data_IF_388471241708
#
_entry.id   IF_388471241708
#
_cell.length_a   1.000
_cell.length_b   1.000
_cell.length_c   1.000
_cell.angle_alpha   90.00
_cell.angle_beta   90.00
_cell.angle_gamma   90.00
#
_symmetry.space_group_name_H-M   'P 1'
#
loop_
_entity.id
_entity.type
_entity.pdbx_description
1 polymer ?
#
# COMPACT_ATOMS: atom_id res chain seq x y z
N UNK A 1 28.76 -23.58 10.05
CA UNK A 1 27.69 -22.40 9.52
C UNK A 1 27.28 -21.98 11.21
N UNK A 2 27.66 -20.69 11.52
CA UNK A 2 27.58 -20.15 12.80
C UNK A 2 26.20 -19.15 12.38
N UNK A 3 26.07 -18.82 11.54
CA UNK A 3 25.53 -17.46 10.99
C UNK A 3 24.33 -17.90 9.73
N UNK A 4 22.92 -17.84 9.81
CA UNK A 4 22.09 -17.90 8.20
C UNK A 4 22.78 -17.55 7.18
N UNK A 5 22.83 -18.31 6.54
CA UNK A 5 23.28 -18.07 4.82
C UNK A 5 22.22 -17.26 4.02
N UNK A 6 22.86 -16.25 3.02
CA UNK A 6 22.08 -15.57 2.26
C UNK A 6 21.76 -16.26 0.98
N UNK A 7 20.54 -15.24 0.39
CA UNK A 7 20.28 -16.22 -1.10
C UNK A 7 18.94 -17.39 -0.54
N UNK A 8 19.07 -17.84 0.59
CA UNK A 8 18.25 -18.74 0.70
C UNK A 8 16.81 -18.49 -0.04
N UNK A 9 15.70 -19.69 -0.21
CA UNK A 9 14.10 -18.94 -0.35
C UNK A 9 13.62 -19.44 0.74
N UNK A 10 13.67 -19.28 1.91
CA UNK A 10 13.42 -20.28 3.33
C UNK A 10 13.91 -19.00 4.45
N UNK A 11 15.11 -18.57 3.76
CA UNK A 11 15.62 -17.41 5.26
C UNK A 11 14.93 -16.39 5.39
N UNK A 12 14.15 -15.67 4.39
CA UNK A 12 13.15 -13.99 4.75
C UNK A 12 11.74 -15.29 6.00
N UNK A 13 11.47 -16.47 6.12
CA UNK A 13 10.65 -17.05 7.11
C UNK A 13 11.25 -17.20 7.91
N UNK A 14 12.65 -18.18 8.13
CA UNK A 14 13.41 -18.00 9.42
C UNK A 14 13.77 -17.33 10.12
N UNK A 15 13.90 -16.36 9.79
CA UNK A 15 14.27 -14.39 10.19
C UNK A 15 13.26 -14.32 11.08
N UNK A 16 12.09 -14.01 10.20
CA UNK A 16 10.68 -13.23 10.67
C UNK A 16 10.51 -14.29 11.99
N UNK A 17 10.69 -15.52 11.96
CA UNK A 17 10.23 -16.29 12.49
C UNK A 17 10.83 -16.14 13.85
N UNK A 18 12.25 -16.47 13.66
CA UNK A 18 13.10 -16.29 14.88
C UNK A 18 12.94 -14.85 15.76
N UNK A 19 12.94 -12.88 15.20
CA UNK A 19 12.54 -12.29 15.45
C UNK A 19 11.35 -12.08 15.82
N UNK A 20 10.18 -12.62 15.98
CA UNK A 20 9.12 -12.94 16.41
C UNK A 20 9.20 -13.67 17.59
N UNK A 21 9.46 -14.80 17.95
CA UNK A 21 9.88 -15.13 18.76
C UNK A 21 10.85 -14.29 19.99
N UNK A 22 11.54 -13.89 19.74
CA UNK A 22 12.82 -13.17 20.41
C UNK A 22 11.85 -11.83 21.08
N UNK A 23 10.88 -11.49 20.32
CA UNK A 23 9.69 -9.99 20.78
C UNK A 23 9.15 -11.61 21.68
N UNK A 24 8.09 -12.16 21.27
CA UNK A 24 7.77 -13.11 22.33
C UNK A 24 8.16 -13.16 23.72
N UNK A 25 9.53 -13.82 23.95
CA UNK A 25 10.25 -14.39 24.94
C UNK A 25 10.72 -13.42 26.13
N UNK A 26 10.70 -11.87 25.08
CA UNK A 26 10.36 -10.76 25.80
C UNK A 26 9.03 -10.25 26.82
N UNK A 27 8.03 -11.33 26.76
CA UNK A 27 7.07 -10.60 27.14
C UNK A 27 6.49 -10.18 28.57
N UNK A 28 7.54 -11.09 29.72
CA UNK A 28 7.37 -10.28 31.03
C UNK A 28 8.15 -9.37 31.26
N UNK A 29 9.24 -9.12 30.76
CA UNK A 29 10.31 -8.46 30.95
C UNK A 29 9.83 -6.99 30.49
N UNK A 30 9.21 -6.90 29.12
CA UNK A 30 8.61 -5.40 29.05
C UNK A 30 6.86 -5.04 29.02
N UNK A 31 6.81 -3.80 29.10
CA UNK A 31 5.17 -3.85 29.04
C UNK A 31 4.52 -4.35 28.05
N UNK A 32 3.03 -4.94 27.85
CA UNK A 32 2.23 -5.81 26.93
C UNK A 32 2.07 -4.25 25.67
N UNK A 33 2.21 -3.34 25.39
CA UNK A 33 1.93 -2.23 24.77
C UNK A 33 3.39 -2.01 23.78
N UNK A 34 4.22 -2.26 24.13
CA UNK A 34 5.68 -2.55 23.41
C UNK A 34 5.68 -3.89 22.69
N UNK A 35 5.71 -4.56 23.21
CA UNK A 35 5.86 -5.93 22.78
C UNK A 35 4.57 -6.51 21.64
N UNK A 36 3.27 -5.67 22.00
CA UNK A 36 2.44 -5.67 20.62
C UNK A 36 2.94 -4.85 19.49
N UNK A 37 3.44 -3.65 19.99
CA UNK A 37 4.23 -2.56 18.73
C UNK A 37 5.06 -3.11 18.08
N UNK A 38 5.77 -4.23 18.99
CA UNK A 38 6.94 -4.33 18.27
C UNK A 38 6.73 -5.48 17.27
N UNK A 39 5.95 -6.46 18.01
CA UNK A 39 5.15 -7.24 16.93
C UNK A 39 4.78 -7.05 15.21
N UNK A 40 4.10 -5.68 15.69
CA UNK A 40 3.12 -5.25 14.28
C UNK A 40 3.40 -4.31 13.65
N UNK A 41 4.59 -3.11 14.18
CA UNK A 41 5.58 -2.60 13.28
C UNK A 41 6.36 -3.30 12.27
N UNK A 42 6.78 -4.71 12.72
CA UNK A 42 8.11 -5.43 11.87
C UNK A 42 7.24 -6.38 10.95
N UNK A 43 7.78 -6.28 9.88
CA UNK A 43 7.75 -6.86 8.69
C UNK A 43 9.02 -7.44 7.99
N UNK A 44 9.30 -8.79 7.97
CA UNK A 44 10.25 -9.58 7.79
C UNK A 44 11.35 -9.42 8.10
N UNK A 45 12.37 -8.26 7.51
CA UNK A 45 13.87 -7.96 8.19
C UNK A 45 13.71 -6.39 8.34
N UNK A 46 12.50 -5.26 7.79
CA UNK A 46 11.87 -4.34 8.53
C UNK A 46 11.00 -4.24 9.52
N UNK A 47 10.99 -2.46 10.20
CA UNK A 47 10.72 -2.18 10.96
C UNK A 47 10.17 -0.94 10.58
N UNK A 48 8.96 -0.79 10.95
CA UNK A 48 8.38 0.64 10.48
C UNK A 48 7.33 0.72 11.40
N UNK A 49 7.65 1.89 11.82
CA UNK A 49 6.54 2.68 13.13
C UNK A 49 6.56 4.03 12.78
N UNK A 50 5.52 4.92 12.89
CA UNK A 50 5.30 6.23 12.97
C UNK A 50 4.43 6.66 14.59
N UNK A 51 4.74 7.90 15.38
CA UNK A 51 4.40 8.33 16.22
C UNK A 51 4.51 9.95 16.43
N UNK A 52 4.20 10.84 17.55
CA UNK A 52 2.97 11.53 17.46
C UNK A 52 4.23 13.16 17.45
N UNK A 53 5.44 12.36 18.59
CA UNK A 53 6.98 13.03 18.86
C UNK A 53 7.82 12.59 18.69
N UNK A 54 9.37 13.57 18.51
CA UNK A 54 10.69 12.89 18.71
C UNK A 54 10.85 12.30 19.86
N UNK A 55 10.46 12.48 21.09
CA UNK A 55 10.62 12.22 22.48
C UNK A 55 10.00 10.45 22.18
N UNK A 56 9.28 10.40 21.69
CA UNK A 56 8.70 8.91 21.96
C UNK A 56 9.17 8.28 21.00
N UNK A 57 9.78 8.85 19.56
CA UNK A 57 10.31 8.02 18.57
C UNK A 57 11.72 7.54 19.17
N UNK A 58 12.37 8.86 20.10
CA UNK A 58 13.70 8.00 20.07
C UNK A 58 13.58 7.09 21.51
N UNK A 59 12.92 7.08 22.42
CA UNK A 59 12.36 6.01 23.57
C UNK A 59 12.00 4.59 22.68
N UNK A 60 11.01 5.04 21.88
CA UNK A 60 10.85 3.46 20.62
C UNK A 60 11.94 3.06 20.26
N UNK A 61 12.87 3.94 19.75
CA UNK A 61 14.01 3.32 18.95
C UNK A 61 14.60 2.40 20.24
N UNK A 62 15.26 3.16 21.59
CA UNK A 62 16.04 2.41 22.41
C UNK A 62 15.36 1.10 23.11
N UNK A 63 14.04 1.46 23.30
CA UNK A 63 13.16 -0.12 23.59
C UNK A 63 13.20 -1.05 22.91
N UNK A 64 12.95 -0.88 21.18
CA UNK A 64 12.75 -1.74 20.63
C UNK A 64 14.51 -2.50 20.36
N UNK A 65 15.34 -1.77 20.05
CA UNK A 65 16.97 -2.07 20.67
C UNK A 65 17.40 -3.03 21.33
N UNK A 66 16.71 -3.03 22.63
CA UNK A 66 16.83 -3.48 24.18
C UNK A 66 16.15 -4.88 23.70
N UNK A 67 15.00 -4.50 23.62
CA UNK A 67 14.10 -5.72 23.21
C UNK A 67 14.78 -6.96 22.39
N UNK A 68 15.02 -6.60 20.84
CA UNK A 68 15.50 -7.61 20.08
C UNK A 68 17.22 -7.66 20.49
N UNK A 69 17.70 -7.08 21.01
CA UNK A 69 19.28 -7.15 21.64
C UNK A 69 19.26 -8.28 22.12
N UNK A 70 18.42 -8.63 23.34
CA UNK A 70 18.83 -9.85 24.08
C UNK A 70 18.58 -11.06 24.06
N UNK A 71 17.96 -10.63 22.48
CA UNK A 71 18.08 -12.60 21.59
C UNK A 71 19.31 -12.40 20.36
N UNK A 72 20.19 -11.48 20.57
CA UNK A 72 21.18 -11.53 19.63
C UNK A 72 20.59 -10.72 18.26
N UNK A 73 19.31 -9.86 18.15
CA UNK A 73 19.27 -9.15 16.84
C UNK A 73 19.46 -7.88 17.13
N UNK A 74 20.58 -7.54 16.54
CA UNK A 74 21.08 -5.76 16.22
C UNK A 74 20.11 -4.69 15.29
N UNK A 75 19.45 -3.97 15.44
CA UNK A 75 18.60 -3.35 14.56
C UNK A 75 19.26 -2.04 14.23
N UNK A 76 19.70 -1.99 12.83
CA UNK A 76 20.49 -0.70 12.17
C UNK A 76 20.06 -0.41 10.89
N UNK A 77 20.81 0.43 10.58
CA UNK A 77 20.05 1.38 9.41
C UNK A 77 18.74 2.02 9.28
N UNK A 78 19.01 2.77 10.69
CA UNK A 78 17.95 3.89 11.00
C UNK A 78 17.30 4.77 10.11
N UNK A 79 16.50 5.30 9.57
CA UNK A 79 16.07 6.74 8.72
C UNK A 79 14.90 7.00 10.12
N UNK A 80 14.58 8.39 9.38
CA UNK A 80 13.34 9.28 9.92
C UNK A 80 13.41 10.45 9.24
N UNK A 81 12.06 10.81 9.12
CA UNK A 81 11.98 12.16 8.63
C UNK A 81 12.00 13.38 9.51
N UNK A 82 12.77 12.95 11.04
CA UNK A 82 13.03 13.96 11.71
C UNK A 82 14.64 13.83 11.71
N UNK A 83 15.16 14.50 11.94
CA UNK A 83 16.90 14.42 11.93
C UNK A 83 16.95 14.47 13.77
N UNK A 84 16.46 14.82 14.18
CA UNK A 84 16.61 15.12 15.70
C UNK A 84 16.62 13.46 16.39
N UNK A 85 15.75 13.09 16.14
CA UNK A 85 15.63 11.38 16.22
C UNK A 85 16.64 10.14 15.78
N UNK A 86 17.51 10.70 14.94
CA UNK A 86 18.78 10.47 14.19
C UNK A 86 20.24 10.89 15.49
N UNK A 87 20.16 11.62 15.71
CA UNK A 87 21.31 12.45 16.21
C UNK A 87 21.75 11.58 17.33
N UNK A 88 20.81 10.63 18.36
CA UNK A 88 21.42 9.94 19.52
C UNK A 88 22.16 8.88 19.07
N UNK A 89 22.13 8.45 17.49
CA UNK A 89 22.33 7.24 17.41
C UNK A 89 23.86 7.01 16.71
N UNK A 90 24.34 5.87 17.00
CA UNK A 90 25.48 6.03 16.37
C UNK A 90 25.79 5.86 14.46
N UNK A 91 26.73 6.50 14.12
CA UNK A 91 26.77 6.40 12.77
C UNK A 91 26.82 5.12 11.58
N UNK A 92 27.29 4.15 12.36
CA UNK A 92 26.87 2.63 12.19
C UNK A 92 25.46 2.29 11.81
N UNK A 93 25.04 2.52 12.71
CA UNK A 93 23.59 1.75 12.64
C UNK A 93 22.72 3.10 11.93
N UNK A 94 23.40 4.27 11.55
CA UNK A 94 22.48 4.95 10.07
C UNK A 94 22.57 4.17 9.19
N UNK A 95 21.52 4.52 8.17
CA UNK A 95 21.38 4.05 6.88
C UNK A 95 22.44 4.54 5.95
N UNK A 96 23.51 4.26 5.46
CA UNK A 96 24.50 4.78 4.49
C UNK A 96 23.70 5.36 3.62
N UNK A 97 23.53 6.36 2.79
CA UNK A 97 23.36 6.91 1.83
C UNK A 97 23.49 6.35 0.45
N UNK A 98 22.93 5.51 -0.07
CA UNK A 98 23.00 4.37 -0.91
C UNK A 98 22.27 4.96 -2.43
N UNK A 99 23.92 6.01 -2.76
CA UNK A 99 23.92 6.22 -4.68
C UNK A 99 22.23 6.22 -5.33
N UNK A 100 22.99 7.11 -6.42
CA UNK A 100 22.53 7.87 -7.28
C UNK A 100 21.10 8.48 -7.50
N UNK A 101 19.83 8.29 -6.42
CA UNK A 101 18.26 9.01 -6.57
C UNK A 101 18.58 10.34 -5.61
N UNK A 102 19.66 10.32 -5.00
CA UNK A 102 19.94 11.99 -4.10
C UNK A 102 20.02 13.17 -5.01
N UNK A 103 19.96 13.14 -6.36
CA UNK A 103 20.33 14.38 -6.95
C UNK A 103 19.14 15.35 -7.77
N UNK A 104 18.54 14.59 -7.85
CA UNK A 104 17.34 15.25 -8.46
C UNK A 104 15.88 15.81 -7.25
N UNK A 105 15.61 14.95 -6.49
CA UNK A 105 14.38 14.95 -5.39
C UNK A 105 14.30 15.38 -4.14
N UNK A 106 15.72 14.98 -3.87
CA UNK A 106 16.17 14.68 -2.05
C UNK A 106 16.52 13.71 -1.43
N UNK A 107 16.69 13.07 -0.78
CA UNK A 107 16.84 11.69 0.34
C UNK A 107 15.61 10.76 0.21
N UNK A 108 15.96 10.08 -1.20
CA UNK A 108 14.98 9.11 -1.10
C UNK A 108 15.31 7.31 -1.17
N UNK A 109 14.72 7.08 -0.26
CA UNK A 109 15.01 5.68 0.02
C UNK A 109 13.51 5.31 -0.16
N UNK A 110 13.81 3.27 -0.34
CA UNK A 110 12.86 2.55 -0.27
C UNK A 110 12.30 2.10 0.94
N UNK A 111 11.15 2.07 1.74
CA UNK A 111 10.70 1.05 2.75
C UNK A 111 9.64 0.56 1.96
N UNK A 112 9.86 -0.96 1.99
CA UNK A 112 9.33 -1.96 1.33
C UNK A 112 9.21 -1.86 0.30
N UNK A 113 10.04 -1.29 -0.68
CA UNK A 113 10.24 -1.28 -1.95
C UNK A 113 9.60 0.15 -2.51
N UNK A 114 8.84 0.57 -1.63
CA UNK A 114 8.14 1.92 -2.10
C UNK A 114 9.14 3.05 -1.43
N UNK A 115 9.41 3.84 -2.73
CA UNK A 115 9.86 5.26 -3.31
C UNK A 115 9.40 6.28 -2.32
N UNK A 116 10.32 6.41 -0.74
CA UNK A 116 9.77 7.71 0.38
C UNK A 116 10.99 8.60 -0.08
N UNK A 117 9.97 9.85 -0.15
CA UNK A 117 10.90 11.31 0.13
C UNK A 117 10.55 11.90 1.44
N UNK A 118 12.06 11.19 2.02
CA UNK A 118 12.32 11.25 3.82
C UNK A 118 11.62 12.79 3.97
N UNK A 119 12.35 13.71 3.27
CA UNK A 119 13.11 15.13 3.42
C UNK A 119 11.03 15.85 3.68
N UNK A 120 10.74 15.74 2.54
CA UNK A 120 8.84 15.96 2.58
C UNK A 120 8.14 15.16 3.03
N UNK A 121 8.73 14.45 3.26
CA UNK A 121 7.38 13.32 4.11
C UNK A 121 6.38 12.73 3.06
N UNK A 122 6.70 12.23 1.57
CA UNK A 122 5.79 11.91 0.53
C UNK A 122 6.45 10.74 -0.41
N UNK A 123 5.08 9.90 -0.25
CA UNK A 123 5.43 8.42 -1.35
C UNK A 123 5.90 9.52 -3.01
N UNK A 124 6.32 8.94 -3.24
CA UNK A 124 6.98 9.27 -4.67
C UNK A 124 6.75 7.79 -5.50
N UNK A 125 6.75 8.11 -6.84
CA UNK A 125 6.19 6.80 -8.18
C UNK A 125 8.03 6.87 -8.70
N UNK A 126 8.67 6.47 -8.99
CA UNK A 126 9.67 5.91 -9.90
C UNK A 126 9.59 4.59 -10.58
N UNK A 127 9.06 4.53 -12.24
CA UNK A 127 8.48 3.94 -12.41
C UNK A 127 9.62 3.82 -13.32
N UNK A 128 10.68 2.21 -13.68
CA UNK A 128 11.84 1.92 -14.58
C UNK A 128 11.33 2.27 -15.79
N UNK A 129 12.66 2.85 -16.48
CA UNK A 129 12.61 2.56 -18.22
C UNK A 129 11.90 1.39 -18.64
N UNK A 130 11.22 1.56 -19.84
CA UNK A 130 10.61 0.32 -20.35
C UNK A 130 11.49 -0.22 -21.72
N UNK A 131 12.73 -0.79 -21.74
CA UNK A 131 13.70 -1.48 -22.93
C UNK A 131 13.56 -2.09 -23.91
N UNK A 132 13.66 -1.90 -25.08
CA UNK A 132 13.38 -2.74 -26.58
C UNK A 132 12.09 -2.87 -26.88
N UNK A 133 11.16 -3.60 -28.44
CA UNK A 133 10.13 -3.48 -28.36
C UNK A 133 9.48 -4.45 -27.89
N UNK A 134 8.17 -3.62 -27.34
CA UNK A 134 6.73 -4.32 -26.97
C UNK A 134 6.45 -5.97 -27.40
N UNK A 135 6.42 -6.91 -26.33
CA UNK A 135 5.94 -8.26 -26.22
C UNK A 135 5.21 -8.43 -25.77
N UNK A 136 3.92 -9.33 -25.56
CA UNK A 136 2.78 -9.73 -24.54
C UNK A 136 3.75 -9.83 -23.36
N UNK A 137 5.17 -10.61 -23.53
CA UNK A 137 6.01 -11.18 -22.44
C UNK A 137 6.16 -10.30 -21.70
N UNK A 138 6.71 -8.96 -22.67
CA UNK A 138 7.95 -8.02 -21.63
C UNK A 138 6.47 -7.28 -21.41
N UNK A 139 5.65 -6.68 -21.54
CA UNK A 139 4.34 -6.03 -20.99
C UNK A 139 4.07 -6.69 -20.13
N UNK A 140 4.09 -8.16 -20.11
CA UNK A 140 3.53 -8.59 -18.59
C UNK A 140 4.52 -8.51 -17.58
N UNK A 141 5.88 -8.46 -18.00
CA UNK A 141 7.10 -8.84 -16.85
C UNK A 141 7.15 -7.39 -16.47
N UNK A 142 6.79 -5.86 -17.46
CA UNK A 142 7.25 -4.53 -16.82
C UNK A 142 6.32 -4.21 -15.85
N UNK A 143 4.81 -4.56 -16.36
CA UNK A 143 3.43 -4.22 -15.40
C UNK A 143 3.48 -5.39 -14.25
N UNK A 144 4.05 -6.32 -13.85
CA UNK A 144 4.43 -6.42 -12.85
C UNK A 144 5.64 -6.76 -12.04
N UNK A 145 6.53 -5.83 -12.42
CA UNK A 145 7.63 -5.19 -12.18
C UNK A 145 7.05 -3.84 -11.07
N UNK A 146 6.26 -3.34 -11.14
CA UNK A 146 5.86 -1.84 -10.80
C UNK A 146 5.02 -2.82 -9.30
N UNK A 147 5.74 -2.52 -8.38
CA UNK A 147 5.68 -2.44 -6.84
C UNK A 147 4.22 -1.60 -6.42
N UNK A 148 3.03 -1.85 -6.36
CA UNK A 148 2.00 -0.65 -5.85
C UNK A 148 1.58 -2.05 -4.98
N UNK A 149 1.88 -1.78 -3.41
CA UNK A 149 1.14 -2.71 -2.40
C UNK A 149 -0.59 -2.03 -1.82
N UNK A 150 -0.15 -0.60 -1.65
CA UNK A 150 -1.74 0.37 -1.96
C UNK A 150 -2.42 1.09 -3.00
N UNK A 151 -1.74 0.16 -4.00
CA UNK A 151 -2.61 0.18 -5.05
C UNK A 151 -2.79 1.93 -5.69
N UNK A 152 -1.91 2.28 -5.23
CA UNK A 152 -2.02 4.11 -5.59
C UNK A 152 -2.24 3.80 -7.20
N UNK A 153 -1.52 3.72 -7.61
CA UNK A 153 -1.00 3.16 -9.33
C UNK A 153 -2.05 2.67 -9.84
N UNK A 154 -2.98 2.36 -9.32
CA UNK A 154 -3.70 1.14 -9.70
C UNK A 154 -4.55 1.76 -11.23
N UNK A 155 -4.86 3.01 -11.14
CA UNK A 155 -5.25 3.49 -12.57
C UNK A 155 -4.44 3.71 -13.61
N UNK A 156 -3.03 4.01 -13.43
CA UNK A 156 -2.38 4.00 -14.20
C UNK A 156 -2.11 2.64 -14.88
N UNK A 157 -1.83 1.72 -14.13
CA UNK A 157 -1.65 0.24 -13.97
C UNK A 157 -2.83 -0.61 -14.94
N UNK A 158 -3.86 0.43 -15.35
CA UNK A 158 -5.14 -0.46 -15.27
C UNK A 158 -5.18 -0.41 -17.40
N UNK A 159 -4.30 0.50 -17.64
CA UNK A 159 -4.16 0.40 -19.26
C UNK A 159 -3.23 -0.61 -19.68
N UNK A 160 -2.28 -0.72 -19.02
CA UNK A 160 -1.13 -2.33 -19.76
C UNK A 160 -1.98 -3.27 -18.79
N UNK A 161 -2.63 -3.33 -18.34
CA UNK A 161 -3.84 -4.90 -17.71
C UNK A 161 -4.84 -4.92 -18.86
N UNK A 162 -5.21 -3.78 -19.22
CA UNK A 162 -6.63 -3.95 -20.08
C UNK A 162 -5.90 -4.37 -21.68
N UNK A 163 -4.78 -3.82 -22.09
CA UNK A 163 -3.77 -3.93 -23.39
C UNK A 163 -3.24 -5.63 -23.21
N UNK A 164 -2.68 -5.90 -22.03
CA UNK A 164 -2.68 -7.58 -21.96
C UNK A 164 -3.41 -8.73 -21.80
N UNK A 165 -4.68 -8.17 -21.44
CA UNK A 165 -6.39 -8.68 -21.53
C UNK A 165 -6.53 -8.84 -23.24
N UNK A 166 -6.58 -7.86 -23.99
CA UNK A 166 -6.77 -7.58 -25.58
C UNK A 166 -5.84 -8.69 -26.34
N UNK A 167 -4.42 -8.30 -26.12
CA UNK A 167 -3.46 -9.49 -26.72
C UNK A 167 -3.72 -10.72 -26.10
N UNK A 168 -4.39 -11.04 -25.07
CA UNK A 168 -4.66 -12.48 -24.55
C UNK A 168 -5.98 -13.09 -25.54
N UNK A 169 -6.41 -12.30 -25.49
CA UNK A 169 -7.85 -12.46 -26.47
C UNK A 169 -7.70 -12.75 -27.89
N UNK A 170 -6.64 -11.95 -28.74
CA UNK A 170 -5.98 -12.70 -30.04
C UNK A 170 -5.58 -13.72 -29.96
N UNK A 171 -5.35 -14.11 -28.45
CA UNK A 171 -4.21 -15.59 -28.96
C UNK A 171 -2.78 -14.75 -29.65
N UNK A 172 -2.68 -14.01 -29.33
CA UNK A 172 -1.33 -13.45 -29.90
C UNK A 172 -0.27 -14.24 -28.57
N UNK A 173 1.26 -14.96 -29.33
CA UNK A 173 2.60 -15.38 -28.67
C UNK A 173 2.74 -14.02 -27.59
N UNK A 174 3.32 -15.06 -26.81
CA UNK A 174 4.54 -14.20 -25.63
C UNK A 174 5.66 -13.14 -26.57
N UNK A 175 5.72 -13.68 -27.44
CA UNK A 175 6.93 -12.63 -28.55
C UNK A 175 6.40 -12.43 -29.40
N UNK A 176 5.17 -12.71 -29.77
CA UNK A 176 4.58 -12.17 -31.02
C UNK A 176 4.51 -10.41 -31.36
N UNK A 177 4.75 -9.87 -32.99
CA UNK A 177 4.63 -8.47 -32.79
C UNK A 177 3.11 -8.32 -32.72
N UNK A 178 3.17 -6.87 -32.44
CA UNK A 178 1.98 -6.29 -31.82
C UNK A 178 1.87 -5.73 -33.23
N UNK A 179 0.54 -5.41 -33.18
CA UNK A 179 -0.21 -4.03 -34.19
C UNK A 179 0.28 -2.83 -34.30
N UNK A 180 0.38 -1.99 -34.91
CA UNK A 180 0.54 -0.93 -35.24
C UNK A 180 -0.53 0.23 -33.76
N UNK A 181 -1.45 -0.39 -33.94
CA UNK A 181 -2.48 0.31 -33.18
C UNK A 181 -1.80 0.23 -31.28
N UNK A 182 -1.50 -1.21 -31.24
CA UNK A 182 -1.25 -1.86 -29.91
C UNK A 182 -0.07 -1.41 -29.74
N UNK A 183 0.56 -1.36 -30.44
CA UNK A 183 2.48 -0.43 -30.32
C UNK A 183 2.03 1.03 -29.86
N UNK A 184 0.73 2.01 -30.27
CA UNK A 184 0.85 3.20 -30.38
C UNK A 184 -0.13 3.25 -29.10
N UNK A 185 -0.87 2.53 -28.55
CA UNK A 185 -1.72 2.50 -27.32
C UNK A 185 -0.34 2.21 -26.22
N UNK A 186 0.75 1.58 -26.76
CA UNK A 186 1.78 1.41 -25.22
C UNK A 186 2.42 2.14 -25.11
N UNK A 187 3.06 3.19 -26.34
CA UNK A 187 4.03 3.96 -26.49
C UNK A 187 3.68 5.28 -25.74
N UNK A 188 2.17 5.60 -25.97
CA UNK A 188 1.08 6.53 -25.67
C UNK A 188 1.28 6.39 -24.24
N UNK A 189 0.77 5.44 -23.60
CA UNK A 189 1.18 5.31 -21.94
C UNK A 189 2.44 5.06 -21.43
N UNK A 190 3.67 4.76 -22.14
CA UNK A 190 5.06 4.85 -21.53
C UNK A 190 5.23 6.40 -21.28
N UNK A 191 4.56 7.48 -22.34
CA UNK A 191 5.27 8.51 -22.23
C UNK A 191 4.41 9.43 -21.18
N UNK A 192 2.48 8.91 -21.05
CA UNK A 192 2.09 9.51 -19.96
C UNK A 192 2.54 9.25 -18.58
N UNK A 193 3.51 7.62 -18.17
CA UNK A 193 4.07 7.79 -16.79
C UNK A 193 4.85 8.02 -16.60
N UNK A 194 5.60 8.73 -17.36
CA UNK A 194 6.84 9.69 -16.70
C UNK A 194 6.45 10.67 -16.20
N UNK A 195 5.08 11.42 -16.57
CA UNK A 195 4.66 11.99 -15.58
C UNK A 195 3.89 12.03 -14.48
N UNK A 196 4.45 10.41 -13.96
CA UNK A 196 4.00 10.28 -12.83
C UNK A 196 5.53 10.65 -11.48
N UNK A 197 6.30 10.65 -12.46
CA UNK A 197 7.44 10.82 -11.46
C UNK A 197 7.35 12.20 -10.65
N UNK A 198 6.22 13.53 -11.45
CA UNK A 198 6.29 14.40 -10.77
C UNK A 198 4.98 14.11 -9.57
N UNK A 199 4.32 13.43 -9.86
CA UNK A 199 3.08 13.07 -8.80
C UNK A 199 3.77 12.53 -7.65
N UNK A 200 3.44 13.04 -6.03
CA UNK A 200 3.90 12.45 -4.87
C UNK A 200 2.47 12.16 -4.33
N UNK A 201 2.20 11.33 -2.94
CA UNK A 201 1.41 11.56 -1.99
C UNK A 201 2.18 11.98 -0.64
N UNK A 202 1.27 12.19 0.21
CA UNK A 202 1.51 12.30 1.78
C UNK A 202 1.77 10.73 2.29
N UNK A 203 2.63 10.52 2.53
CA UNK A 203 2.73 9.40 3.88
C UNK A 203 1.77 9.21 4.75
N UNK A 204 2.43 10.52 5.33
CA UNK A 204 1.10 10.70 6.50
C UNK A 204 -0.28 10.96 6.50
N UNK A 205 -1.44 10.26 7.25
CA UNK A 205 -2.37 10.84 6.92
C UNK A 205 -2.76 11.91 7.60
N UNK A 206 -1.96 12.22 8.79
CA UNK A 206 -2.30 13.37 9.80
C UNK A 206 -0.97 14.18 9.87
N UNK A 207 -1.49 15.28 9.18
CA UNK A 207 -0.87 16.18 8.97
C UNK A 207 0.38 16.82 10.21
N UNK A 208 1.30 17.49 10.34
CA UNK A 208 2.32 17.72 11.16
C UNK A 208 1.46 18.68 12.16
N UNK A 209 1.46 18.80 13.44
CA UNK A 209 0.68 19.75 14.73
C UNK A 209 -0.29 19.84 14.33
N UNK A 210 -1.04 18.57 14.24
CA UNK A 210 -2.39 18.09 14.34
C UNK A 210 -2.79 17.16 15.01
N UNK A 211 -3.01 17.60 16.65
CA UNK A 211 -3.39 16.82 17.50
C UNK A 211 -5.28 16.38 18.10
N UNK A 212 -5.54 14.91 17.82
CA UNK A 212 -6.29 14.39 17.71
C UNK A 212 -7.53 14.44 16.62
N UNK A 213 -7.08 14.71 15.30
CA UNK A 213 -8.27 14.71 14.36
C UNK A 213 -8.91 13.65 14.02
N UNK A 214 -10.04 13.63 13.85
CA UNK A 214 -10.99 13.03 13.46
C UNK A 214 -10.51 12.23 12.54
N UNK A 215 -10.08 10.93 11.92
CA UNK A 215 -10.53 10.64 10.72
C UNK A 215 -11.65 9.67 10.07
N UNK A 216 -12.08 9.96 9.06
CA UNK A 216 -13.25 9.31 8.74
C UNK A 216 -12.90 8.82 7.41
N UNK A 217 -12.67 7.22 7.27
CA UNK A 217 -13.13 6.52 6.45
C UNK A 217 -14.04 6.56 4.71
N UNK A 218 -13.65 7.03 3.84
CA UNK A 218 -14.86 7.03 2.70
C UNK A 218 -14.73 5.94 1.44
N UNK A 219 -15.09 5.19 1.29
CA UNK A 219 -14.74 3.82 0.60
C UNK A 219 -16.27 3.86 -0.75
N UNK A 220 -14.96 4.11 -2.06
CA UNK A 220 -15.83 3.69 -3.15
C UNK A 220 -16.12 2.62 -4.02
N UNK A 221 -17.40 2.18 -4.53
CA UNK A 221 -16.90 1.08 -5.48
C UNK A 221 -17.71 1.64 -6.93
N UNK A 222 -16.90 1.42 -7.78
CA UNK A 222 -17.38 1.45 -9.34
C UNK A 222 -16.86 0.33 -9.82
N UNK A 223 -17.59 0.32 -11.31
CA UNK A 223 -17.75 -0.74 -12.33
C UNK A 223 -17.72 -0.29 -13.88
N UNK A 224 -17.20 -1.04 -15.05
CA UNK A 224 -17.63 -0.44 -16.20
C UNK A 224 -17.31 -1.84 -16.67
N UNK A 225 -17.84 -1.52 -18.13
CA UNK A 225 -17.48 -2.93 -19.12
C UNK A 225 -16.01 -3.24 -18.98
N UNK A 226 -14.97 -2.89 -18.81
CA UNK A 226 -13.62 -2.67 -19.00
C UNK A 226 -12.78 -3.28 -17.64
N UNK A 227 -13.38 -2.65 -16.64
CA UNK A 227 -12.66 -2.64 -15.36
C UNK A 227 -13.64 -2.81 -14.09
N UNK A 228 -13.59 -2.92 -12.89
CA UNK A 228 -14.29 -3.12 -11.27
C UNK A 228 -13.06 -2.31 -10.73
N UNK A 229 -13.17 -1.49 -9.75
CA UNK A 229 -12.43 -0.08 -9.37
C UNK A 229 -12.94 -0.42 -7.52
N UNK A 230 -11.90 -0.43 -6.84
CA UNK A 230 -12.47 0.00 -5.52
C UNK A 230 -11.71 0.89 -4.42
N UNK A 231 -11.38 2.37 -4.71
CA UNK A 231 -11.13 3.31 -4.05
C UNK A 231 -11.35 3.28 -2.68
N UNK A 232 -10.41 3.48 -1.90
CA UNK A 232 -10.67 3.82 -0.04
C UNK A 232 -9.90 5.26 0.13
N UNK A 233 -10.53 5.97 0.56
CA UNK A 233 -10.24 7.74 0.57
C UNK A 233 -10.33 7.67 1.96
N UNK A 234 -9.46 8.43 2.95
CA UNK A 234 -9.82 9.13 3.68
C UNK A 234 -9.53 10.56 4.03
N UNK A 235 -11.32 11.08 4.70
CA UNK A 235 -10.44 12.89 5.18
C UNK A 235 -10.51 12.74 6.50
N UNK A 236 -9.47 14.32 6.61
CA UNK A 236 -8.98 14.08 7.81
C UNK A 236 -9.40 15.60 7.92
N UNK A 237 -10.31 15.89 9.38
CA UNK A 237 -10.35 17.28 9.20
C UNK A 237 -10.09 17.83 10.54
N UNK A 238 -9.66 19.04 9.86
CA UNK A 238 -8.43 20.47 10.35
C UNK A 238 -9.23 21.44 10.44
N UNK A 239 -9.34 21.90 11.90
CA UNK A 239 -9.75 23.20 11.75
C UNK A 239 -11.19 23.73 10.99
N UNK A 240 -11.89 22.94 10.94
CA UNK A 240 -12.70 23.73 9.95
C UNK A 240 -12.88 23.50 7.92
N UNK A 241 -11.24 22.81 8.45
CA UNK A 241 -11.39 22.27 6.52
C UNK A 241 -10.97 21.16 6.36
N UNK A 242 -11.47 20.06 5.46
CA UNK A 242 -11.81 18.89 5.04
C UNK A 242 -10.16 18.04 3.95
N UNK A 243 -10.00 17.50 4.18
CA UNK A 243 -8.53 17.38 3.54
C UNK A 243 -8.47 15.65 3.53
N UNK A 244 -8.94 15.47 1.81
CA UNK A 244 -9.05 13.91 1.56
C UNK A 244 -8.04 13.45 0.93
N UNK A 245 -7.47 12.68 1.37
CA UNK A 245 -6.25 11.66 1.51
C UNK A 245 -6.63 10.39 0.52
N UNK A 246 -6.34 10.01 -0.43
CA UNK A 246 -6.18 8.38 -0.56
C UNK A 246 -5.26 7.30 0.12
N UNK A 247 -5.39 6.83 0.97
CA UNK A 247 -5.30 5.12 2.01
C UNK A 247 -4.92 4.14 0.92
N UNK A 248 -5.70 3.51 0.24
CA UNK A 248 -5.68 2.09 -0.99
C UNK A 248 -6.67 2.27 -1.99
N UNK A 249 -6.25 1.80 -2.91
CA UNK A 249 -7.00 1.66 -4.33
C UNK A 249 -6.64 0.18 -4.74
N UNK A 250 -7.96 -0.15 -5.48
CA UNK A 250 -7.75 -2.17 -5.83
C UNK A 250 -8.39 -1.60 -7.26
N UNK A 251 -8.03 -1.88 -8.29
CA UNK A 251 -8.48 -1.87 -9.78
C UNK A 251 -7.93 -3.70 -10.21
N UNK A 252 -9.35 -4.29 -10.81
CA UNK A 252 -9.58 -5.11 -11.40
C UNK A 252 -10.24 -5.36 -13.16
N UNK A 253 -9.33 -5.89 -13.82
CA UNK A 253 -10.47 -6.08 -15.25
C UNK A 253 -10.95 -6.71 -14.96
N UNK A 254 -12.10 -6.69 -15.96
CA UNK A 254 -13.65 -7.73 -15.66
C UNK A 254 -12.91 -8.54 -16.58
N UNK A 255 -13.37 -9.79 -15.99
CA UNK A 255 -13.12 -11.37 -16.77
C UNK A 255 -13.20 -11.71 -18.06
N UNK A 256 -12.88 -12.62 -18.62
CA UNK A 256 -12.72 -12.29 -20.25
C UNK A 256 -14.17 -12.90 -20.53
N UNK A 257 -14.73 -14.16 -19.39
CA UNK A 257 -16.49 -14.45 -19.57
C UNK A 257 -17.32 -13.57 -19.47
N UNK A 258 -17.91 -12.92 -20.43
CA UNK A 258 -19.21 -12.23 -20.02
C UNK A 258 -19.55 -12.05 -18.99
N UNK A 259 -19.81 -11.37 -17.87
CA UNK A 259 -20.49 -11.21 -16.40
C UNK A 259 -21.31 -10.06 -16.60
N UNK A 260 -22.12 -9.95 -16.26
CA UNK A 260 -23.38 -8.91 -15.95
C UNK A 260 -23.19 -7.56 -15.48
N UNK A 261 -22.74 -6.39 -16.14
CA UNK A 261 -23.13 -5.03 -14.98
C UNK A 261 -23.34 -5.19 -13.71
N UNK A 262 -25.03 -5.71 -13.07
CA UNK A 262 -25.16 -5.50 -12.07
C UNK A 262 -24.51 -6.29 -11.34
N UNK A 263 -23.73 -7.62 -11.38
CA UNK A 263 -23.07 -8.87 -10.84
C UNK A 263 -21.40 -8.12 -10.67
N UNK A 264 -20.88 -7.34 -11.86
CA UNK A 264 -19.49 -6.38 -11.54
C UNK A 264 -19.68 -5.71 -10.43
N UNK A 265 -20.80 -4.95 -10.03
CA UNK A 265 -21.26 -3.87 -9.07
C UNK A 265 -21.11 -4.74 -8.06
N UNK A 266 -21.93 -5.31 -7.38
CA UNK A 266 -22.47 -6.05 -6.68
C UNK A 266 -20.81 -6.74 -6.04
N UNK A 267 -19.95 -7.59 -7.23
CA UNK A 267 -18.75 -7.78 -6.66
C UNK A 267 -17.77 -6.79 -5.78
N UNK A 268 -17.79 -5.67 -6.40
CA UNK A 268 -16.58 -4.62 -6.32
C UNK A 268 -17.19 -4.10 -5.07
N UNK A 269 -18.78 -3.91 -4.48
CA UNK A 269 -19.18 -3.66 -3.37
C UNK A 269 -18.56 -4.55 -2.41
N UNK A 270 -18.59 -5.71 -2.44
CA UNK A 270 -18.47 -6.89 -1.80
C UNK A 270 -16.93 -7.12 -1.29
N UNK A 271 -16.29 -6.67 -2.07
CA UNK A 271 -14.82 -6.73 -2.09
C UNK A 271 -13.99 -5.51 -1.75
N UNK A 272 -15.33 -4.74 -1.93
CA UNK A 272 -14.43 -3.08 -0.75
C UNK A 272 -15.12 -3.27 0.59
N UNK A 273 -16.25 -4.10 0.86
CA UNK A 273 -16.76 -3.90 2.44
C UNK A 273 -15.46 -4.68 2.79
N UNK A 274 -15.34 -5.81 2.85
CA UNK A 274 -14.06 -7.04 3.23
C UNK A 274 -12.56 -5.85 2.81
N UNK A 275 -11.83 -4.94 2.43
CA UNK A 275 -11.08 -4.22 2.38
C UNK A 275 -11.52 -3.28 3.35
N UNK A 276 -12.43 -2.92 3.33
CA UNK A 276 -12.74 -1.37 4.90
C UNK A 276 -12.44 -2.46 5.48
N UNK A 277 -12.87 -3.72 5.96
CA UNK A 277 -13.00 -4.10 7.33
C UNK A 277 -11.61 -4.12 7.71
N UNK A 278 -10.64 -4.91 7.19
CA UNK A 278 -9.37 -4.93 7.32
C UNK A 278 -8.44 -3.75 7.98
N UNK A 279 -9.32 -2.81 6.71
CA UNK A 279 -8.13 -1.69 7.14
C UNK A 279 -9.15 -0.72 8.29
N UNK A 280 -10.24 -0.51 8.38
CA UNK A 280 -10.43 -0.23 9.97
C UNK A 280 -9.97 -1.09 11.32
N UNK A 281 -9.60 -2.02 11.45
CA UNK A 281 -9.06 -2.79 12.09
C UNK A 281 -7.45 -2.78 12.16
N UNK A 282 -7.22 -3.02 11.28
CA UNK A 282 -5.47 -2.48 11.02
C UNK A 282 -5.27 -1.28 11.36
N UNK A 283 -6.41 -0.18 11.33
CA UNK A 283 -5.44 1.17 11.57
C UNK A 283 -6.21 1.89 13.21
N UNK A 284 -6.91 1.13 13.59
CA UNK A 284 -7.67 0.91 14.67
C UNK A 284 -8.81 2.60 14.40
N UNK A 285 -9.14 2.27 13.46
CA UNK A 285 -10.58 3.53 13.46
C UNK A 285 -11.25 3.37 13.79
N UNK A 286 -12.10 4.39 14.92
CA UNK A 286 -13.10 4.27 15.57
C UNK A 286 -14.41 4.58 15.13
N UNK A 287 -14.42 5.46 13.62
CA UNK A 287 -15.40 5.89 13.37
C UNK A 287 -15.86 5.04 12.47
N UNK A 288 -17.75 4.68 12.20
CA UNK A 288 -18.17 4.01 11.04
C UNK A 288 -17.44 4.19 9.63
N UNK A 289 -17.02 3.48 8.84
CA UNK A 289 -16.98 3.50 7.55
C UNK A 289 -18.47 4.13 6.41
N UNK A 290 -18.14 4.84 5.77
CA UNK A 290 -19.14 5.22 4.81
C UNK A 290 -18.61 4.42 3.41
N UNK A 291 -19.77 4.31 3.03
CA UNK A 291 -19.67 3.09 1.51
C UNK A 291 -20.49 3.81 -0.08
N UNK A 292 -19.38 4.35 -0.62
CA UNK A 292 -20.43 5.39 -1.56
C UNK A 292 -20.42 4.10 -3.36
N UNK A 293 -21.55 4.41 -3.95
CA UNK A 293 -21.98 3.56 -4.66
C UNK A 293 -22.73 4.46 -5.78
N UNK A 294 -22.46 4.30 -7.56
CA UNK A 294 -23.58 5.10 -7.77
C UNK A 294 -24.45 3.88 -8.56
N UNK A 295 -24.12 2.68 -8.10
CA UNK A 295 -24.97 1.63 -8.83
C UNK A 295 -26.35 1.45 -8.13
N UNK A 296 -27.42 1.99 -8.66
CA UNK A 296 -28.62 1.95 -8.24
C UNK A 296 -29.13 0.58 -8.20
N UNK A 297 -28.45 -0.49 -8.82
CA UNK A 297 -28.77 -2.00 -8.23
C UNK A 297 -28.38 -2.43 -6.99
N UNK A 298 -27.30 -2.40 -7.12
CA UNK A 298 -26.47 -2.41 -5.78
C UNK A 298 -27.81 -1.81 -4.61
N UNK A 299 -27.65 -0.86 -5.05
CA UNK A 299 -28.64 0.06 -3.68
C UNK A 299 -29.62 -0.86 -3.53
N UNK A 300 -30.56 -1.04 -4.48
CA UNK A 300 -31.59 -1.57 -4.38
C UNK A 300 -31.61 -2.90 -4.03
N UNK A 301 -30.48 -3.80 -4.21
CA UNK A 301 -30.52 -5.04 -3.72
C UNK A 301 -30.35 -5.76 -2.52
N UNK A 302 -29.38 -4.22 -1.98
CA UNK A 302 -29.12 -4.17 -0.09
C UNK A 302 -30.44 -3.50 0.24
N UNK A 303 -31.14 -3.13 -0.43
CA UNK A 303 -33.04 -2.63 0.58
C UNK A 303 -33.48 -3.45 0.61
N UNK A 304 -33.22 -4.88 -0.58
CA UNK A 304 -34.59 -5.94 -0.67
C UNK A 304 -33.81 -7.03 0.51
N UNK A 305 -32.74 -7.27 0.54
CA UNK A 305 -32.12 -8.23 1.60
C UNK A 305 -31.98 -7.83 2.90
N UNK A 306 -32.11 -6.54 2.97
CA UNK A 306 -32.44 -6.30 4.73
C UNK A 306 -34.01 -6.90 5.62
N UNK A 307 -34.96 -6.61 4.37
CA UNK A 307 -36.21 -6.65 4.23
C UNK A 307 -36.63 -8.35 4.52
N UNK A 308 -35.98 -8.92 3.77
CA UNK A 308 -36.23 -10.73 3.66
C UNK A 308 -35.31 -11.33 5.10
N UNK A 309 -34.03 -10.97 5.42
CA UNK A 309 -33.52 -11.82 6.15
C UNK A 309 -33.13 -11.19 8.05
N UNK A 310 -33.64 -11.00 8.76
CA UNK A 310 -33.51 -10.29 10.20
C UNK A 310 -32.01 -10.74 11.09
N UNK A 311 -31.65 -11.84 10.37
CA UNK A 311 -30.48 -12.43 10.86
C UNK A 311 -29.08 -11.93 10.03
N UNK A 312 -29.20 -10.39 9.54
CA UNK A 312 -28.12 -9.87 9.65
C UNK A 312 -28.00 -8.51 10.22
N UNK A 313 -26.45 -8.94 11.44
CA UNK A 313 -26.63 -7.92 12.28
C UNK A 313 -25.69 -6.42 11.57
N UNK A 314 -26.19 -5.59 11.72
CA UNK A 314 -25.25 -4.38 10.60
C UNK A 314 -25.03 -4.56 9.52
N UNK A 315 -25.77 -4.30 8.24
CA UNK A 315 -25.11 -4.26 7.26
C UNK A 315 -24.49 -3.19 6.55
N UNK A 316 -23.64 -3.16 6.29
CA UNK A 316 -22.83 -1.53 5.78
C UNK A 316 -23.63 -0.69 4.90
N UNK A 317 -24.01 0.38 5.25
CA UNK A 317 -24.84 1.34 4.50
C UNK A 317 -23.94 1.81 3.79
N UNK A 318 -24.64 1.81 2.50
CA UNK A 318 -24.13 2.55 1.10
C UNK A 318 -24.94 3.93 1.41
N UNK A 319 -24.71 5.14 0.84
CA UNK A 319 -25.12 6.33 0.28
C UNK A 319 -24.84 6.42 -1.24
N UNK A 320 -25.58 6.75 -1.37
CA UNK A 320 -25.70 7.80 -3.20
C UNK A 320 -24.73 8.86 -2.85
#
# INVERSE_FOLDING_TARGET
>A
MTIHPFGVTSSPSCVNLALRQAIADNAERFPKHLINLASECSYVEDCLFSVDTEEEAIGLIDNLKTITYSDGFRLVKWISNEECVLKPLPPEELRSPKSQHIIQYGCLESALDVVWNITKDRIQFDLKEFEGSPTRRKILSFAASIYDPLGILAPVLLNPKLLLQKLVRQKLEWDGQLSEEENNSWNRWLQEQKELSRASIPRCLTPKGLRRVALQLYCFSGSSEAAYGRPCTCDVWVRMKVICLLVLGKTRVTPIRTVSIPRLELTAAALLTRLATQLVEKMHLERPVIFWTDSMIVLQLLRCLTRSSPSIHDPPVFTS
#
